data_IF_878912977639
#
_entry.id   IF_878912977639
#
_cell.length_a   1.000
_cell.length_b   1.000
_cell.length_c   1.000
_cell.angle_alpha   90.00
_cell.angle_beta   90.00
_cell.angle_gamma   90.00
#
_symmetry.space_group_name_H-M   'P 1'
#
loop_
_entity.id
_entity.type
_entity.pdbx_description
1 polymer ?
#
# COMPACT_ATOMS: atom_id res chain seq x y z
N UNK A 1 -14.28 -6.93 14.58
CA UNK A 1 -12.71 -6.28 15.06
C UNK A 1 -12.45 -6.58 16.73
N UNK A 2 -12.26 -7.56 17.08
CA UNK A 2 -11.53 -7.97 18.29
C UNK A 2 -10.18 -7.74 18.07
N UNK A 3 -9.35 -7.21 19.41
CA UNK A 3 -8.21 -6.68 19.00
C UNK A 3 -7.04 -7.36 19.99
N UNK A 4 -6.17 -8.17 19.19
CA UNK A 4 -5.24 -8.80 20.26
C UNK A 4 -3.74 -7.98 19.97
N UNK A 5 -3.34 -7.91 20.53
CA UNK A 5 -1.53 -6.91 20.59
C UNK A 5 -0.44 -7.96 20.46
N UNK A 6 0.69 -7.48 19.63
CA UNK A 6 1.52 -8.29 19.47
C UNK A 6 2.67 -7.39 18.78
N UNK A 7 3.79 -8.46 19.52
CA UNK A 7 5.27 -7.23 19.51
C UNK A 7 5.69 -6.61 18.09
N UNK A 8 4.90 -7.23 16.82
CA UNK A 8 5.35 -7.23 15.55
C UNK A 8 4.86 -6.33 14.98
N UNK A 9 3.35 -5.57 15.87
CA UNK A 9 3.27 -3.82 15.19
C UNK A 9 3.72 -3.10 15.64
N UNK A 10 4.91 -2.86 17.00
CA UNK A 10 5.57 -2.49 17.12
C UNK A 10 6.54 -1.20 16.17
N UNK A 11 7.11 -2.08 15.18
CA UNK A 11 8.17 -1.25 14.43
C UNK A 11 7.17 -0.81 13.18
N UNK A 12 6.42 -1.31 13.04
CA UNK A 12 4.86 -1.05 11.62
C UNK A 12 4.53 0.46 12.53
N UNK A 13 4.20 0.32 13.48
CA UNK A 13 3.53 2.01 14.29
C UNK A 13 4.97 2.95 14.51
N UNK A 14 6.35 2.21 14.45
CA UNK A 14 7.46 3.19 13.87
C UNK A 14 7.60 3.24 12.77
N UNK A 15 7.06 2.73 11.92
CA UNK A 15 7.22 3.26 10.32
C UNK A 15 6.16 3.97 10.01
N UNK A 16 4.59 3.90 10.22
CA UNK A 16 4.21 4.84 10.51
C UNK A 16 3.82 6.85 10.67
N UNK A 17 4.85 6.53 11.78
CA UNK A 17 4.77 7.52 12.24
C UNK A 17 6.10 7.84 11.83
N UNK A 18 7.10 7.53 11.43
CA UNK A 18 8.10 8.14 10.29
C UNK A 18 7.90 8.51 9.25
N UNK A 19 6.85 7.86 8.48
CA UNK A 19 6.55 8.00 7.09
C UNK A 19 5.88 9.21 6.93
N UNK A 20 5.04 9.36 8.04
CA UNK A 20 3.64 10.24 8.06
C UNK A 20 4.62 11.33 8.32
N UNK A 21 5.72 11.35 9.19
CA UNK A 21 6.47 12.77 9.55
C UNK A 21 7.42 13.07 8.87
N UNK A 22 8.07 12.46 7.79
CA UNK A 22 8.57 12.61 6.39
C UNK A 22 7.55 13.62 5.35
N UNK A 23 6.28 12.67 5.30
CA UNK A 23 5.47 12.81 4.38
C UNK A 23 4.90 14.71 4.62
N UNK A 24 5.06 15.03 6.13
CA UNK A 24 4.76 15.94 6.70
C UNK A 24 5.68 17.23 6.44
N UNK A 25 6.75 16.63 6.50
CA UNK A 25 8.32 18.03 6.03
C UNK A 25 8.59 18.04 4.81
N UNK A 26 7.78 17.29 3.64
CA UNK A 26 8.16 17.08 2.14
C UNK A 26 6.97 17.80 1.67
N UNK A 27 5.90 17.72 2.51
CA UNK A 27 4.70 19.00 1.89
C UNK A 27 4.69 19.99 2.23
N UNK A 28 5.47 20.64 3.53
CA UNK A 28 5.78 21.95 3.99
C UNK A 28 6.34 22.10 3.14
N UNK A 29 7.53 21.84 2.17
CA UNK A 29 8.54 22.48 1.26
C UNK A 29 8.59 22.00 -0.11
N UNK A 30 6.65 21.85 -0.62
CA UNK A 30 6.01 21.39 -2.47
C UNK A 30 6.77 22.37 -3.38
N UNK A 31 7.57 23.64 -2.50
CA UNK A 31 8.47 24.30 -4.07
C UNK A 31 9.52 23.98 -4.45
N UNK A 32 10.12 22.60 -3.93
CA UNK A 32 11.23 22.17 -4.17
C UNK A 32 10.76 20.52 -4.98
N UNK A 33 11.67 20.59 -6.44
CA UNK A 33 11.53 19.57 -7.64
C UNK A 33 11.67 18.22 -6.22
N UNK A 34 10.41 17.44 -7.34
CA UNK A 34 10.56 16.11 -6.45
C UNK A 34 9.70 15.96 -4.82
N UNK A 35 9.43 17.05 -3.77
CA UNK A 35 9.06 17.26 -3.14
C UNK A 35 7.43 16.23 -2.37
N UNK A 36 6.80 16.87 -3.79
CA UNK A 36 5.44 16.55 -3.74
C UNK A 36 5.29 14.68 -3.94
N UNK A 37 6.16 14.62 -4.79
CA UNK A 37 6.09 13.19 -4.92
C UNK A 37 6.90 12.37 -3.87
N UNK A 38 7.79 12.99 -2.95
CA UNK A 38 8.17 12.12 -1.98
C UNK A 38 7.11 12.47 -0.81
N UNK A 39 6.44 13.44 -0.60
CA UNK A 39 5.18 13.31 -0.13
C UNK A 39 4.07 12.61 -0.10
N UNK A 40 3.61 12.39 -1.65
CA UNK A 40 3.12 11.27 -1.94
C UNK A 40 3.38 10.01 -1.32
N UNK A 41 4.37 9.51 -2.04
CA UNK A 41 4.80 8.26 -1.65
C UNK A 41 5.27 7.83 -0.36
N UNK A 42 5.72 8.44 0.68
CA UNK A 42 5.23 8.28 2.05
C UNK A 42 4.56 8.68 2.83
N UNK A 43 3.13 9.31 2.24
CA UNK A 43 1.19 9.28 2.51
C UNK A 43 0.84 7.70 1.96
N UNK A 44 1.21 7.56 1.10
CA UNK A 44 1.25 6.27 0.86
C UNK A 44 1.71 4.81 1.55
N UNK A 45 3.03 4.92 1.76
CA UNK A 45 4.05 4.13 2.69
C UNK A 45 3.16 4.17 4.27
N UNK A 46 2.81 5.68 4.48
CA UNK A 46 2.21 5.39 6.30
C UNK A 46 0.60 4.77 5.91
N UNK A 47 -0.31 4.72 4.88
CA UNK A 47 -1.36 4.08 4.57
C UNK A 47 -1.52 2.94 4.74
N UNK A 48 -0.32 2.39 4.18
CA UNK A 48 -0.20 1.07 4.25
C UNK A 48 0.47 0.55 5.35
N UNK A 49 1.48 1.26 6.04
CA UNK A 49 1.91 0.92 7.41
C UNK A 49 0.67 0.89 8.44
N UNK A 50 -0.24 1.67 8.62
CA UNK A 50 -1.63 2.02 9.22
C UNK A 50 -2.06 0.44 8.83
N UNK A 51 -2.44 0.48 7.64
CA UNK A 51 -3.42 -0.67 7.23
C UNK A 51 -3.03 -1.98 7.87
N UNK A 52 -1.53 -2.36 7.07
CA UNK A 52 -1.09 -3.27 8.07
C UNK A 52 -0.76 -3.79 9.55
N UNK A 53 -0.52 -2.56 10.71
CA UNK A 53 -1.41 -2.51 11.19
C UNK A 53 -2.09 -3.11 12.46
N UNK A 54 -3.30 -2.69 11.29
CA UNK A 54 -4.55 -2.78 11.66
C UNK A 54 -5.07 -4.24 11.52
N UNK A 55 -4.14 -4.63 10.21
CA UNK A 55 -4.91 -5.83 9.93
C UNK A 55 -4.44 -7.16 10.96
N UNK A 56 -2.53 -6.77 11.74
CA UNK A 56 -1.87 -7.47 12.54
C UNK A 56 -2.78 -7.40 13.82
N UNK A 57 -3.56 -6.60 14.54
CA UNK A 57 -4.25 -6.22 15.63
C UNK A 57 -5.39 -7.08 15.46
N UNK A 58 -6.15 -7.23 14.23
CA UNK A 58 -7.09 -7.81 14.27
C UNK A 58 -7.65 -9.32 14.73
N UNK A 59 -8.19 -9.92 15.32
CA UNK A 59 -7.96 -11.49 15.46
C UNK A 59 -9.20 -11.73 14.38
N UNK A 60 -10.98 -11.46 14.32
CA UNK A 60 -11.69 -11.90 13.69
C UNK A 60 -10.91 -11.64 11.72
N UNK A 61 -11.33 -12.70 10.90
CA UNK A 61 -11.08 -12.91 9.28
C UNK A 61 -11.67 -11.50 8.78
N UNK A 62 -13.00 -11.55 9.13
CA UNK A 62 -13.87 -10.40 8.29
C UNK A 62 -12.38 -9.20 8.93
N UNK A 63 -12.29 -8.40 9.84
CA UNK A 63 -11.27 -7.62 9.79
C UNK A 63 -9.94 -7.30 9.40
N UNK A 64 -9.24 -8.60 9.46
CA UNK A 64 -7.88 -9.36 8.76
C UNK A 64 -8.46 -9.24 7.62
N UNK A 65 -9.18 -9.69 6.87
CA UNK A 65 -9.58 -9.52 5.14
C UNK A 65 -9.96 -7.91 4.65
N UNK A 66 -10.82 -7.16 5.34
CA UNK A 66 -10.91 -5.80 5.51
C UNK A 66 -9.80 -4.77 5.67
N UNK A 67 -8.65 -5.32 6.46
CA UNK A 67 -7.76 -4.45 6.92
C UNK A 67 -6.40 -4.63 5.67
N UNK A 68 -6.37 -6.21 5.25
CA UNK A 68 -6.13 -6.67 4.09
C UNK A 68 -6.22 -6.26 2.98
N UNK A 69 -7.13 -5.41 2.61
CA UNK A 69 -7.87 -4.95 1.06
C UNK A 69 -7.19 -3.93 1.52
N UNK A 70 -7.67 -3.11 2.08
CA UNK A 70 -7.66 -1.55 2.75
C UNK A 70 -6.00 -1.08 2.44
N UNK A 71 -4.91 -2.10 2.75
CA UNK A 71 -3.75 -1.86 3.03
C UNK A 71 -3.00 -1.72 1.17
N UNK A 72 -4.16 -2.11 0.35
CA UNK A 72 -3.67 -1.81 -1.48
C UNK A 72 -3.95 -0.45 -1.78
N UNK A 73 -4.27 0.38 -1.32
CA UNK A 73 -5.19 1.84 -1.40
C UNK A 73 -3.34 2.67 -1.19
N UNK A 74 -2.38 1.45 0.02
CA UNK A 74 -1.31 1.93 0.14
C UNK A 74 -0.06 1.80 -0.77
N UNK A 75 -0.03 0.00 -0.82
CA UNK A 75 0.90 -0.33 -1.56
C UNK A 75 0.88 -0.34 -2.78
N UNK A 76 -0.43 -0.29 -3.62
CA UNK A 76 -0.32 -0.51 -5.08
C UNK A 76 0.32 1.03 -5.44
N UNK A 77 -0.12 2.42 -5.12
CA UNK A 77 0.66 3.67 -5.72
C UNK A 77 1.83 4.14 -5.55
N UNK A 78 2.93 3.54 -4.67
CA UNK A 78 4.58 3.42 -4.48
C UNK A 78 5.65 2.85 -5.43
N UNK A 79 5.43 2.10 -6.44
CA UNK A 79 6.25 1.94 -7.56
C UNK A 79 5.60 3.48 -8.11
N UNK A 80 4.83 3.82 -8.28
CA UNK A 80 4.31 4.66 -9.38
C UNK A 80 5.07 5.92 -8.76
N UNK A 81 4.87 6.57 -7.33
CA UNK A 81 5.12 7.86 -6.93
C UNK A 81 6.92 7.73 -6.66
N UNK A 82 7.31 6.28 -6.44
CA UNK A 82 9.00 6.53 -6.47
C UNK A 82 9.28 6.64 -7.76
N UNK A 83 8.85 5.84 -9.14
CA UNK A 83 9.41 6.36 -10.21
C UNK A 83 9.04 8.26 -10.65
N UNK A 84 8.16 8.81 -10.26
CA UNK A 84 7.94 10.20 -10.24
C UNK A 84 8.78 10.60 -9.30
N UNK A 85 9.00 10.04 -8.33
CA UNK A 85 10.21 11.04 -7.81
C UNK A 85 11.57 10.90 -8.10
N UNK A 86 11.96 9.88 -8.73
CA UNK A 86 13.11 9.32 -9.49
C UNK A 86 13.62 10.23 -10.44
N UNK A 87 12.47 10.38 -11.35
CA UNK A 87 11.98 10.67 -12.87
C UNK A 87 12.35 12.98 -12.16
N UNK A 88 11.93 13.13 -10.84
CA UNK A 88 11.61 14.38 -10.42
C UNK A 88 13.24 14.87 -9.70
N UNK A 89 13.98 14.11 -9.51
CA UNK A 89 15.20 14.16 -8.47
C UNK A 89 16.07 14.59 -9.62
N UNK A 90 16.43 13.71 -10.63
CA UNK A 90 17.15 13.38 -11.65
C UNK A 90 17.15 14.60 -12.33
N UNK A 91 16.10 15.64 -12.63
CA UNK A 91 15.72 16.60 -13.28
C UNK A 91 14.97 16.42 -14.56
N UNK A 92 14.60 14.98 -14.99
CA UNK A 92 14.15 14.91 -16.52
C UNK A 92 12.70 15.21 -15.96
N UNK A 93 11.87 15.42 -15.42
CA UNK A 93 10.43 15.56 -15.09
C UNK A 93 9.93 15.97 -16.16
N UNK A 94 10.23 17.38 -16.95
CA UNK A 94 9.54 17.76 -18.18
C UNK A 94 9.32 17.28 -19.58
N UNK A 95 10.48 16.37 -18.98
CA UNK A 95 10.69 14.89 -20.96
C UNK A 95 10.08 14.40 -21.06
N UNK A 96 9.71 13.38 -19.45
CA UNK A 96 9.25 12.10 -19.61
C UNK A 96 7.95 11.87 -18.66
N UNK A 97 7.55 12.83 -17.85
CA UNK A 97 6.25 12.95 -16.99
C UNK A 97 5.38 13.75 -17.25
N UNK A 98 4.87 13.24 -18.66
CA UNK A 98 3.78 13.84 -19.55
C UNK A 98 2.20 13.49 -18.71
N UNK A 99 1.44 14.11 -19.31
CA UNK A 99 -0.14 13.18 -18.39
C UNK A 99 -0.29 12.35 -18.79
N UNK A 100 0.10 11.85 -20.12
CA UNK A 100 -0.34 10.21 -20.26
C UNK A 100 0.47 9.10 -19.51
N UNK A 101 1.58 9.59 -19.19
CA UNK A 101 2.72 8.80 -18.25
C UNK A 101 2.38 8.90 -16.88
N UNK A 102 1.50 10.11 -16.69
CA UNK A 102 0.81 9.95 -14.77
C UNK A 102 -0.91 9.47 -15.46
N UNK A 103 -1.42 9.29 -16.19
CA UNK A 103 -2.30 8.73 -16.38
C UNK A 103 -2.11 6.75 -16.12
N UNK A 104 -1.13 6.56 -17.12
CA UNK A 104 -0.78 5.05 -16.82
C UNK A 104 -0.57 4.32 -15.81
N UNK A 105 0.28 5.64 -14.78
CA UNK A 105 1.26 5.19 -13.82
C UNK A 105 -0.38 5.34 -12.29
N UNK A 106 -1.27 5.80 -12.82
CA UNK A 106 -2.79 5.48 -11.85
C UNK A 106 -3.25 4.83 -12.26
N UNK A 107 -3.45 4.80 -13.67
CA UNK A 107 -4.47 3.56 -14.47
C UNK A 107 -4.07 2.14 -13.55
N UNK A 108 -3.22 1.86 -13.80
CA UNK A 108 -2.60 0.47 -13.21
C UNK A 108 -2.79 -0.39 -12.02
N UNK A 109 -2.47 0.74 -11.17
CA UNK A 109 -2.77 0.83 -9.32
C UNK A 109 -4.17 0.83 -8.96
N UNK A 110 -5.28 1.27 -10.09
CA UNK A 110 -6.44 1.52 -10.27
C UNK A 110 -7.33 0.68 -10.18
N UNK A 111 -6.65 -0.21 -11.25
CA UNK A 111 -7.38 -1.13 -12.11
C UNK A 111 -7.00 -2.40 -10.79
N UNK A 112 -5.82 -2.44 -10.08
CA UNK A 112 -5.36 -4.10 -9.31
C UNK A 112 -5.84 -3.45 -8.17
N UNK A 113 -6.70 -2.12 -7.84
CA UNK A 113 -7.10 -2.05 -6.47
C UNK A 113 -8.90 -2.42 -6.69
N UNK A 114 -9.74 -1.79 -7.59
CA UNK A 114 -10.27 -2.40 -7.93
C UNK A 114 -10.36 -4.37 -7.97
N UNK A 115 -9.35 -4.79 -8.72
CA UNK A 115 -9.22 -6.29 -8.70
C UNK A 115 -9.23 -6.93 -7.29
N UNK A 116 -8.20 -6.18 -6.65
CA UNK A 116 -8.71 -6.87 -5.09
C UNK A 116 -9.72 -6.47 -4.33
N UNK A 117 -10.34 -5.25 -4.20
CA UNK A 117 -11.86 -5.14 -3.54
C UNK A 117 -13.03 -6.45 -4.05
N UNK A 118 -12.85 -6.74 -5.59
CA UNK A 118 -14.10 -7.64 -6.12
C UNK A 118 -14.11 -8.98 -6.00
N UNK A 119 -12.70 -8.93 -5.50
CA UNK A 119 -12.01 -10.47 -5.72
C UNK A 119 -13.23 -11.38 -5.24
N UNK A 120 -14.13 -11.72 -4.81
CA UNK A 120 -14.91 -12.71 -4.16
C UNK A 120 -16.37 -12.70 -5.53
N UNK A 121 -15.69 -12.33 -6.62
CA UNK A 121 -16.64 -12.54 -8.03
C UNK A 121 -15.85 -12.96 -8.89
N UNK A 122 -14.54 -12.96 -8.71
CA UNK A 122 -13.70 -13.19 -9.88
C UNK A 122 -12.31 -14.31 -9.52
N UNK A 123 -12.35 -13.90 -7.77
CA UNK A 123 -10.91 -14.90 -7.88
C UNK A 123 -9.42 -14.85 -8.32
N UNK A 124 -9.53 -13.89 -9.24
CA UNK A 124 -8.36 -13.52 -9.96
C UNK A 124 -7.02 -12.71 -9.06
N UNK A 125 -7.19 -11.85 -8.14
CA UNK A 125 -6.25 -11.74 -7.23
C UNK A 125 -5.53 -12.87 -6.18
N UNK A 126 -6.63 -13.69 -4.97
CA UNK A 126 -6.46 -14.23 -4.30
C UNK A 126 -7.47 -15.68 -5.09
N UNK A 127 -6.85 -16.31 -5.44
CA UNK A 127 -7.73 -17.82 -5.71
C UNK A 127 -8.45 -18.67 -4.79
N UNK A 128 -7.77 -18.46 -2.86
CA UNK A 128 -8.07 -18.92 -2.83
C UNK A 128 -7.37 -18.17 -1.37
N UNK A 129 -8.56 -18.21 0.37
CA UNK A 129 -7.97 -17.31 1.28
C UNK A 129 -8.85 -17.93 2.63
N UNK A 130 -7.72 -18.37 2.96
CA UNK A 130 -8.09 -19.47 4.41
C UNK A 130 -7.03 -18.70 5.83
N UNK A 131 -7.17 -19.19 6.79
CA UNK A 131 -6.74 -18.92 8.02
C UNK A 131 -6.13 -19.47 8.73
N UNK A 132 -4.22 -19.61 8.14
CA UNK A 132 -3.63 -20.61 8.86
C UNK A 132 -2.88 -19.92 10.53
N UNK A 133 -2.77 -20.83 11.22
CA UNK A 133 -2.61 -20.94 13.07
C UNK A 133 -1.07 -21.27 12.95
N UNK A 134 -0.62 -20.22 13.47
CA UNK A 134 0.98 -20.58 13.72
C UNK A 134 1.13 -20.10 15.01
N UNK A 135 1.09 -21.40 15.96
CA UNK A 135 1.10 -20.88 17.30
C UNK A 135 0.29 -19.89 18.18
N UNK A 136 -0.11 -19.09 18.44
CA UNK A 136 -0.67 -18.09 19.20
C UNK A 136 -0.89 -17.00 17.88
N UNK A 137 -0.71 -16.89 16.89
CA UNK A 137 -0.80 -16.38 15.62
C UNK A 137 -1.83 -16.50 14.52
N UNK A 138 -3.22 -16.52 14.42
CA UNK A 138 -4.28 -16.90 13.07
C UNK A 138 -3.51 -15.68 12.20
N UNK A 139 -2.88 -16.17 11.07
CA UNK A 139 -2.34 -15.13 10.00
C UNK A 139 -3.60 -15.87 8.92
N UNK A 140 -3.74 -14.33 7.41
CA UNK A 140 -4.68 -15.12 6.78
C UNK A 140 -3.42 -15.43 5.41
N UNK A 141 -3.54 -16.79 5.04
CA UNK A 141 -2.92 -17.52 4.23
C UNK A 141 -3.90 -17.26 2.86
N UNK A 142 -3.17 -17.08 1.75
CA UNK A 142 -3.78 -16.53 0.07
C UNK A 142 -2.90 -17.40 -0.94
N UNK A 143 -3.60 -18.08 -1.46
CA UNK A 143 -2.99 -18.63 -2.86
C UNK A 143 -3.00 -17.21 -3.54
N UNK A 144 -2.43 -17.06 -4.31
CA UNK A 144 -2.21 -15.77 -5.57
C UNK A 144 -2.90 -16.10 -6.96
N UNK A 145 -3.95 -15.24 -7.28
CA UNK A 145 -4.27 -15.28 -8.60
C UNK A 145 -3.59 -15.04 -9.75
N UNK A 146 -4.22 -15.22 -10.95
CA UNK A 146 -2.99 -14.76 -11.97
C UNK A 146 -2.76 -13.28 -11.74
N UNK A 147 -3.83 -12.53 -11.74
CA UNK A 147 -4.08 -11.39 -11.66
C UNK A 147 -2.36 -10.14 -10.72
N UNK A 148 -2.71 -11.27 -9.46
CA UNK A 148 -1.36 -11.18 -8.50
C UNK A 148 0.03 -11.27 -9.03
N UNK A 149 -0.26 -11.90 -10.03
CA UNK A 149 1.29 -12.48 -10.68
C UNK A 149 1.53 -11.26 -12.32
N UNK A 150 0.22 -10.41 -12.41
CA UNK A 150 0.53 -9.37 -13.69
C UNK A 150 0.95 -8.30 -13.27
N UNK A 151 1.01 -8.06 -12.04
CA UNK A 151 1.75 -6.86 -11.27
C UNK A 151 3.17 -6.71 -11.01
#
# INVERSE_FOLDING_TARGET
>A
MQLQFSVYVLPVIASAILSAAVAAVAWRRRPTSGATALALLMGFVTLWSVGYALRLLSVDLESKLFWAKFRYFGILPVPATWLILAIQYTGYGKRWLRSWAYAALVLEPAVMLVLVWTNEVHHLFWAQIDLASYGPLTLLSTVHGPAFWAH
#
